data_IF_575840461209
#
_entry.id   IF_575840461209
#
_cell.length_a   1.000
_cell.length_b   1.000
_cell.length_c   1.000
_cell.angle_alpha   90.00
_cell.angle_beta   90.00
_cell.angle_gamma   90.00
#
_symmetry.space_group_name_H-M   'P 1'
#
loop_
_entity.id
_entity.type
_entity.pdbx_description
1 polymer ?
#
# COMPACT_ATOMS: atom_id res chain seq x y z
N UNK A 1 0.14 -26.55 -22.80
CA UNK A 1 -1.01 -26.05 -22.76
C UNK A 1 -1.19 -25.21 -21.84
N UNK A 2 -1.13 -23.64 -22.10
CA UNK A 2 -0.69 -22.57 -21.15
C UNK A 2 -2.34 -22.79 -20.35
N UNK A 3 -2.20 -23.71 -19.20
CA UNK A 3 -3.37 -23.21 -18.06
C UNK A 3 -3.72 -21.49 -17.98
N UNK A 4 -4.48 -20.98 -18.55
CA UNK A 4 -4.63 -19.26 -18.23
C UNK A 4 -5.27 -19.92 -17.16
N UNK A 5 -4.47 -19.44 -15.70
CA UNK A 5 -4.76 -19.49 -14.66
C UNK A 5 -6.49 -17.98 -14.63
N UNK A 6 -7.94 -18.72 -14.57
CA UNK A 6 -8.73 -18.49 -14.53
C UNK A 6 -9.06 -16.96 -13.64
N UNK A 7 -8.32 -17.03 -12.48
CA UNK A 7 -7.99 -15.87 -11.50
C UNK A 7 -7.37 -14.90 -11.97
N UNK A 8 -6.32 -14.66 -13.24
CA UNK A 8 -5.86 -13.58 -13.14
C UNK A 8 -6.28 -13.16 -14.41
N UNK A 9 -5.93 -11.82 -14.69
CA UNK A 9 -6.09 -11.16 -15.85
C UNK A 9 -7.75 -10.09 -15.53
N UNK A 10 -7.57 -9.10 -16.72
CA UNK A 10 -8.27 -8.00 -16.22
C UNK A 10 -9.97 -8.51 -17.27
N UNK A 11 -9.69 -9.61 -18.01
CA UNK A 11 -11.20 -9.87 -18.91
C UNK A 11 -12.42 -9.95 -17.60
N UNK A 12 -13.51 -9.35 -17.80
CA UNK A 12 -14.58 -9.14 -16.60
C UNK A 12 -15.86 -9.27 -17.85
N UNK A 13 -15.61 -9.87 -18.90
CA UNK A 13 -17.55 -10.39 -19.43
C UNK A 13 -18.53 -11.22 -18.80
N UNK A 14 -19.37 -11.26 -19.84
CA UNK A 14 -20.38 -12.46 -18.68
C UNK A 14 -20.04 -13.58 -18.81
N UNK A 15 -19.23 -13.93 -19.80
CA UNK A 15 -18.58 -15.28 -19.89
C UNK A 15 -17.47 -15.40 -18.93
N UNK A 16 -16.44 -14.72 -18.68
CA UNK A 16 -15.58 -14.63 -17.74
C UNK A 16 -16.08 -14.43 -16.36
N UNK A 17 -16.77 -13.98 -16.20
CA UNK A 17 -17.57 -13.57 -14.67
C UNK A 17 -18.30 -15.33 -14.30
N UNK A 18 -18.75 -15.61 -15.07
CA UNK A 18 -19.76 -17.07 -14.62
C UNK A 18 -18.58 -18.35 -15.00
N UNK A 19 -17.78 -18.18 -15.74
CA UNK A 19 -16.26 -18.87 -15.44
C UNK A 19 -15.97 -19.17 -13.95
N UNK A 20 -16.01 -17.83 -13.46
CA UNK A 20 -14.98 -17.71 -12.44
C UNK A 20 -15.71 -17.78 -11.32
N UNK A 21 -17.32 -17.46 -11.25
CA UNK A 21 -17.78 -18.12 -10.04
C UNK A 21 -18.12 -19.47 -10.08
N UNK A 22 -18.18 -20.19 -11.39
CA UNK A 22 -18.22 -21.63 -11.19
C UNK A 22 -17.14 -22.61 -10.53
N UNK A 23 -15.90 -21.71 -11.43
CA UNK A 23 -14.47 -22.06 -10.34
C UNK A 23 -14.38 -21.75 -9.04
N UNK A 24 -14.54 -20.79 -8.76
CA UNK A 24 -14.72 -20.40 -7.42
C UNK A 24 -15.64 -21.61 -6.22
N UNK A 25 -17.13 -21.70 -6.87
CA UNK A 25 -17.53 -22.03 -6.48
C UNK A 25 -17.26 -23.88 -5.85
N UNK A 26 -16.44 -24.51 -7.00
CA UNK A 26 -16.10 -25.89 -7.13
C UNK A 26 -14.61 -25.96 -5.96
N UNK A 27 -13.78 -24.27 -5.78
CA UNK A 27 -12.72 -24.78 -5.59
C UNK A 27 -13.36 -24.84 -3.89
N UNK A 28 -12.25 -25.71 -2.85
CA UNK A 28 -12.29 -26.44 -1.67
C UNK A 28 -11.22 -25.37 -0.66
N UNK A 29 -11.84 -25.23 0.82
CA UNK A 29 -11.01 -24.36 1.60
C UNK A 29 -11.48 -22.76 1.21
N UNK A 30 -11.42 -21.92 2.32
CA UNK A 30 -11.88 -20.61 2.20
C UNK A 30 -10.09 -19.67 2.37
N UNK A 31 -9.37 -20.38 2.50
CA UNK A 31 -8.00 -19.91 1.96
C UNK A 31 -7.98 -19.95 0.24
N UNK A 32 -8.04 -20.50 -0.39
CA UNK A 32 -7.86 -20.67 -2.20
C UNK A 32 -9.18 -19.48 -2.84
N UNK A 33 -10.56 -19.84 -1.77
CA UNK A 33 -11.44 -19.26 -2.29
C UNK A 33 -11.12 -17.84 -1.78
N UNK A 34 -10.55 -16.93 -1.17
CA UNK A 34 -10.54 -15.75 -0.79
C UNK A 34 -9.25 -15.47 -1.14
N UNK A 35 -7.89 -15.94 -1.68
CA UNK A 35 -7.00 -16.26 -2.34
C UNK A 35 -7.31 -15.48 -4.24
N UNK A 36 -8.22 -16.23 -4.64
CA UNK A 36 -8.91 -16.12 -5.56
C UNK A 36 -9.49 -14.85 -5.85
N UNK A 37 -10.25 -14.36 -4.93
CA UNK A 37 -10.96 -13.45 -4.99
C UNK A 37 -9.98 -12.15 -4.91
N UNK A 38 -9.04 -11.69 -3.70
CA UNK A 38 -7.85 -11.00 -3.94
C UNK A 38 -7.13 -10.79 -4.98
N UNK A 39 -6.60 -12.42 -5.69
CA UNK A 39 -5.89 -11.66 -7.06
C UNK A 39 -6.88 -11.15 -7.97
N UNK A 40 -8.07 -11.61 -8.42
CA UNK A 40 -8.51 -11.51 -9.52
C UNK A 40 -9.43 -9.76 -9.08
N UNK A 41 -9.47 -9.27 -7.77
CA UNK A 41 -10.03 -8.11 -7.58
C UNK A 41 -9.38 -7.15 -7.73
N UNK A 42 -7.29 -7.41 -7.31
CA UNK A 42 -6.67 -6.26 -7.60
C UNK A 42 -6.29 -6.62 -9.64
N UNK A 43 -6.17 -7.95 -10.40
CA UNK A 43 -6.15 -7.57 -11.01
C UNK A 43 -7.63 -6.24 -12.07
N UNK A 44 -8.64 -6.14 -11.70
CA UNK A 44 -9.59 -5.71 -12.06
C UNK A 44 -9.37 -3.82 -11.55
N UNK A 45 -9.04 -4.23 -10.35
CA UNK A 45 -8.84 -2.84 -10.03
C UNK A 45 -7.65 -1.87 -10.67
N UNK A 46 -6.63 -2.75 -11.29
CA UNK A 46 -5.35 -1.69 -12.27
C UNK A 46 -6.08 -1.60 -13.98
N UNK A 47 -7.42 -1.82 -14.16
CA UNK A 47 -7.79 -2.25 -15.55
C UNK A 47 -7.99 -1.13 -16.33
N UNK A 48 -7.93 0.17 -15.70
CA UNK A 48 -8.62 0.95 -16.12
C UNK A 48 -9.44 1.24 -16.59
N UNK A 49 -10.89 0.63 -16.39
CA UNK A 49 -11.94 0.66 -16.85
C UNK A 49 -12.68 0.90 -15.48
N UNK A 50 -13.99 1.77 -15.23
CA UNK A 50 -14.64 2.01 -14.24
C UNK A 50 -15.32 0.45 -14.01
N UNK A 51 -15.94 0.12 -14.88
CA UNK A 51 -16.69 -1.10 -14.45
C UNK A 51 -16.15 -2.10 -14.02
N UNK A 52 -14.98 -2.19 -14.64
CA UNK A 52 -14.16 -3.60 -13.94
C UNK A 52 -13.35 -3.16 -12.64
N UNK A 53 -12.67 -2.15 -12.20
CA UNK A 53 -12.47 -1.64 -11.47
C UNK A 53 -13.52 -1.71 -9.81
N UNK A 54 -15.02 -1.28 -10.06
CA UNK A 54 -16.05 -1.39 -9.28
C UNK A 54 -16.28 -2.86 -9.34
N UNK A 55 -16.20 -3.31 -10.00
CA UNK A 55 -16.22 -5.26 -9.76
C UNK A 55 -15.42 -5.52 -8.93
N UNK A 56 -13.45 -5.02 -9.31
CA UNK A 56 -12.74 -5.41 -8.41
C UNK A 56 -12.65 -5.08 -6.72
N UNK A 57 -13.24 -3.81 -6.54
CA UNK A 57 -13.45 -3.32 -5.15
C UNK A 57 -15.02 -4.59 -4.29
N UNK A 58 -15.60 -4.80 -5.58
CA UNK A 58 -16.84 -5.49 -4.91
C UNK A 58 -16.32 -7.17 -4.83
N UNK A 59 -15.31 -7.57 -4.98
CA UNK A 59 -14.91 -8.79 -5.17
C UNK A 59 -13.57 -8.97 -3.82
N UNK A 60 -12.83 -7.92 -3.72
CA UNK A 60 -12.28 -7.73 -2.51
C UNK A 60 -13.22 -7.60 -1.27
N UNK A 61 -14.39 -6.64 -1.30
CA UNK A 61 -15.15 -6.59 -0.02
C UNK A 61 -15.97 -8.10 0.43
N UNK A 62 -16.49 -8.38 -0.81
CA UNK A 62 -16.73 -9.94 -0.89
C UNK A 62 -16.13 -10.73 0.52
N UNK A 63 -14.33 -10.86 -0.30
CA UNK A 63 -13.11 -11.73 0.29
C UNK A 63 -13.39 -11.14 1.95
N UNK A 64 -13.54 -9.81 2.41
CA UNK A 64 -13.60 -9.53 3.30
C UNK A 64 -14.82 -9.55 4.20
N UNK A 65 -15.66 -9.84 3.89
CA UNK A 65 -16.98 -10.15 4.70
C UNK A 65 -17.32 -11.76 4.47
N UNK A 66 -16.80 -12.56 3.86
CA UNK A 66 -17.14 -13.90 3.45
C UNK A 66 -16.02 -14.73 3.85
N UNK A 67 -14.97 -14.48 3.74
CA UNK A 67 -13.53 -15.28 4.64
C UNK A 67 -13.30 -14.49 5.93
N UNK A 68 -13.76 -13.74 7.17
CA UNK A 68 -13.20 -13.32 8.30
C UNK A 68 -12.07 -14.43 8.66
N UNK A 69 -11.92 -15.41 8.72
CA UNK A 69 -10.81 -15.99 8.91
C UNK A 69 -9.66 -16.04 8.22
N UNK A 70 -9.74 -15.82 7.35
CA UNK A 70 -8.40 -15.40 5.93
C UNK A 70 -7.40 -14.51 6.09
N UNK A 71 -6.76 -13.64 7.55
CA UNK A 71 -6.62 -12.68 8.01
C UNK A 71 -5.44 -12.22 7.05
N UNK A 72 -4.46 -12.63 6.10
CA UNK A 72 -3.22 -12.11 5.55
C UNK A 72 -3.95 -11.63 4.51
N UNK A 73 -5.11 -12.09 3.65
CA UNK A 73 -5.92 -12.26 2.88
C UNK A 73 -6.29 -10.71 3.02
N UNK A 74 -7.43 -10.19 4.14
CA UNK A 74 -8.53 -9.64 4.67
C UNK A 74 -7.07 -7.95 4.71
N UNK A 75 -6.25 -8.43 5.16
CA UNK A 75 -5.01 -7.21 5.38
C UNK A 75 -4.65 -6.74 4.17
N UNK A 76 -4.31 -7.44 2.81
CA UNK A 76 -3.97 -7.65 1.49
C UNK A 76 -5.04 -6.72 0.88
N UNK A 77 -6.26 -7.11 0.75
CA UNK A 77 -7.74 -6.63 0.31
C UNK A 77 -7.99 -5.29 1.11
N UNK A 78 -8.19 -5.00 2.04
CA UNK A 78 -7.85 -3.66 2.57
C UNK A 78 -6.68 -2.77 1.87
N UNK A 79 -5.20 -3.21 1.92
CA UNK A 79 -4.53 -2.34 1.21
C UNK A 79 -4.44 -2.42 -0.44
N UNK A 80 -5.29 -2.94 -0.77
CA UNK A 80 -5.51 -3.13 -1.92
C UNK A 80 -6.37 -2.06 -2.58
N UNK A 81 -6.95 -1.79 -1.74
CA UNK A 81 -8.24 -0.79 -1.55
C UNK A 81 -8.13 0.62 -1.43
N UNK A 82 -7.29 0.66 -0.40
CA UNK A 82 -6.62 1.76 -0.07
C UNK A 82 -5.77 2.19 -1.52
N UNK A 83 -4.87 1.24 -1.44
CA UNK A 83 -3.94 1.88 -3.14
C UNK A 83 -5.05 2.60 -4.40
N UNK A 84 -6.24 1.82 -4.32
CA UNK A 84 -7.28 2.11 -5.34
C UNK A 84 -7.66 3.52 -4.89
N UNK A 85 -8.41 3.58 -4.10
CA UNK A 85 -8.70 5.39 -3.40
C UNK A 85 -7.69 6.38 -4.00
N UNK A 86 -6.63 5.72 -3.12
CA UNK A 86 -5.18 6.47 -3.23
C UNK A 86 -5.28 7.26 -4.62
N UNK A 87 -5.14 6.00 -5.41
CA UNK A 87 -4.99 7.03 -6.82
C UNK A 87 -6.39 7.81 -7.37
N UNK A 88 -7.46 7.43 -7.17
CA UNK A 88 -8.61 8.25 -7.43
C UNK A 88 -9.02 9.63 -6.54
N UNK A 89 -7.79 9.80 -5.64
CA UNK A 89 -7.82 11.22 -4.98
C UNK A 89 -8.50 10.80 -3.89
N UNK A 90 -9.65 10.14 -3.51
CA UNK A 90 -10.47 9.88 -2.31
C UNK A 90 -9.71 9.35 -1.10
N UNK A 91 -9.04 10.09 -0.45
CA UNK A 91 -8.31 10.46 0.54
C UNK A 91 -8.32 9.33 2.04
N UNK A 92 -10.60 10.01 1.98
CA UNK A 92 -11.00 9.61 3.43
C UNK A 92 -10.83 8.30 3.46
N UNK A 93 -11.00 7.35 2.10
CA UNK A 93 -11.51 6.04 2.05
C UNK A 93 -10.53 5.36 1.66
N UNK A 94 -8.95 6.03 1.06
CA UNK A 94 -7.70 5.01 1.20
C UNK A 94 -7.41 5.63 2.64
N UNK A 95 -7.60 6.69 3.33
CA UNK A 95 -6.97 6.34 4.91
C UNK A 95 -7.76 5.29 5.52
N UNK A 96 -9.16 5.26 5.75
CA UNK A 96 -10.17 4.38 6.46
C UNK A 96 -9.65 2.79 5.98
N UNK A 97 -9.32 2.60 4.59
CA UNK A 97 -9.08 1.49 4.16
C UNK A 97 -7.43 0.82 4.96
N UNK A 98 -6.53 1.81 4.91
CA UNK A 98 -4.73 1.60 5.41
C UNK A 98 -5.07 1.44 7.08
N UNK A 99 -5.83 2.18 7.78
CA UNK A 99 -6.24 1.63 9.03
C UNK A 99 -6.78 0.45 9.18
N UNK A 100 -7.81 -0.24 8.79
CA UNK A 100 -8.36 -1.62 8.56
C UNK A 100 -7.26 -2.24 8.33
N UNK A 101 -6.40 -2.20 7.57
CA UNK A 101 -5.47 -3.46 6.83
C UNK A 101 -4.01 -3.17 8.43
N UNK A 102 -3.71 -1.82 8.86
CA UNK A 102 -2.80 -1.89 9.98
C UNK A 102 -3.48 -2.29 11.47
N UNK A 103 -4.79 -2.02 11.94
CA UNK A 103 -5.17 -2.49 12.85
C UNK A 103 -5.06 -4.77 13.49
N UNK A 104 -4.69 -4.87 12.01
CA UNK A 104 -4.66 -6.44 12.30
C UNK A 104 -2.76 -6.64 12.61
N UNK A 105 -2.08 -6.04 12.63
CA UNK A 105 -0.32 -5.93 12.60
C UNK A 105 -0.06 -6.38 14.01
N UNK A 106 -1.04 -5.83 14.85
CA UNK A 106 -0.62 -6.30 16.44
C UNK A 106 -0.53 -7.54 16.91
N UNK A 107 -1.35 -7.99 16.49
CA UNK A 107 -1.53 -9.37 16.67
C UNK A 107 -1.37 -10.51 15.89
N UNK A 108 -1.27 -10.03 14.36
CA UNK A 108 -1.10 -11.23 13.51
C UNK A 108 0.41 -10.78 12.69
N UNK A 109 1.20 -9.95 13.00
CA UNK A 109 2.61 -9.25 12.17
C UNK A 109 1.98 -8.67 10.67
N UNK A 110 3.04 -8.09 10.13
CA UNK A 110 2.74 -7.55 8.78
C UNK A 110 2.88 -8.77 7.74
N UNK A 111 2.75 -9.75 7.85
CA UNK A 111 2.91 -10.78 6.96
C UNK A 111 1.25 -10.74 5.64
N UNK A 112 1.01 -11.21 4.47
CA UNK A 112 0.20 -10.96 3.83
C UNK A 112 -0.25 -9.63 3.65
N UNK A 113 0.05 -9.26 3.56
CA UNK A 113 0.22 -7.08 3.03
C UNK A 113 1.95 -7.07 2.66
N UNK A 114 1.94 -5.76 1.91
CA UNK A 114 3.29 -5.34 1.79
C UNK A 114 4.22 -4.62 2.47
N UNK A 115 3.49 -4.91 3.76
CA UNK A 115 4.55 -4.53 5.33
C UNK A 115 4.29 -3.09 5.56
N UNK A 116 4.28 -2.13 4.99
CA UNK A 116 3.99 -1.02 4.63
C UNK A 116 3.02 0.02 4.82
N UNK A 117 1.60 -0.97 5.32
CA UNK A 117 0.46 0.48 5.21
C UNK A 117 0.30 1.45 5.69
N UNK A 118 0.99 1.37 6.88
CA UNK A 118 1.18 2.55 7.56
C UNK A 118 2.24 3.94 6.89
N UNK A 119 3.02 3.59 6.13
CA UNK A 119 3.70 4.34 5.52
C UNK A 119 2.39 5.51 4.70
N UNK A 120 2.04 4.26 3.52
CA UNK A 120 0.67 4.40 2.99
C UNK A 120 -0.41 5.44 3.87
N UNK A 121 -0.94 4.92 4.99
CA UNK A 121 -1.71 6.02 5.84
C UNK A 121 -0.52 7.04 5.60
N UNK A 122 0.33 7.51 6.06
CA UNK A 122 0.95 8.76 6.25
C UNK A 122 0.97 9.26 5.27
N UNK A 123 1.45 8.88 3.91
CA UNK A 123 1.65 9.76 3.00
C UNK A 123 0.00 10.56 2.26
N UNK A 124 -0.97 9.22 2.86
CA UNK A 124 -2.42 9.90 2.60
C UNK A 124 -2.85 10.95 3.16
N UNK A 125 -2.71 10.71 4.62
CA UNK A 125 -2.93 12.18 5.31
C UNK A 125 -2.59 13.35 5.41
N UNK A 126 -0.82 12.75 5.02
CA UNK A 126 -0.20 14.24 5.18
C UNK A 126 -0.74 14.85 3.61
N UNK A 127 -0.44 14.18 2.25
CA UNK A 127 -1.44 14.50 0.78
C UNK A 127 -3.25 15.30 1.34
N UNK A 128 -3.71 15.07 2.14
CA UNK A 128 -4.68 15.49 2.38
C UNK A 128 -5.11 16.38 3.51
N UNK A 129 -3.69 16.96 3.97
CA UNK A 129 -3.61 18.25 4.71
C UNK A 129 -4.12 18.19 6.47
N UNK A 130 -4.31 16.73 7.00
CA UNK A 130 -5.09 16.99 7.88
C UNK A 130 -3.45 17.04 9.34
N UNK A 131 -3.18 17.86 9.01
CA UNK A 131 -2.04 18.05 10.11
C UNK A 131 -2.79 17.86 11.76
N UNK A 132 -3.82 17.75 12.11
CA UNK A 132 -3.98 17.10 13.30
C UNK A 132 -3.95 15.79 14.18
N UNK A 133 -3.46 15.07 13.11
CA UNK A 133 -3.05 13.82 13.25
C UNK A 133 -1.84 13.19 13.71
N UNK A 134 -0.97 14.44 12.72
CA UNK A 134 0.37 14.43 12.30
C UNK A 134 1.39 13.55 13.72
N UNK A 135 1.15 13.98 14.48
CA UNK A 135 1.44 13.11 16.04
C UNK A 135 1.15 11.92 16.41
N UNK A 136 -0.02 11.33 15.93
CA UNK A 136 0.03 10.13 15.93
C UNK A 136 0.96 9.35 15.01
N UNK A 137 0.53 9.85 13.39
CA UNK A 137 1.12 9.28 12.62
C UNK A 137 2.80 9.32 12.95
N UNK A 138 3.57 10.30 13.50
CA UNK A 138 4.69 10.31 13.59
C UNK A 138 5.33 9.40 14.98
N UNK A 139 4.23 8.60 15.79
CA UNK A 139 4.19 7.59 16.79
C UNK A 139 4.06 5.85 16.01
N UNK A 140 3.11 6.36 15.21
CA UNK A 140 3.05 5.45 13.95
C UNK A 140 4.38 4.90 13.60
N UNK A 141 5.06 5.56 12.82
CA UNK A 141 5.91 5.49 11.95
C UNK A 141 7.54 5.04 12.85
N UNK A 142 7.01 5.62 14.30
CA UNK A 142 8.71 5.43 14.79
C UNK A 142 8.69 4.80 15.71
N UNK A 143 7.56 4.44 16.76
CA UNK A 143 7.80 2.90 17.69
C UNK A 143 6.83 2.19 16.85
N UNK A 144 5.41 2.48 16.94
CA UNK A 144 4.42 1.37 16.43
C UNK A 144 5.70 0.21 15.07
N UNK A 145 5.70 0.74 14.15
CA UNK A 145 6.43 0.35 12.95
C UNK A 145 7.66 -0.16 13.39
N UNK A 146 8.28 -0.09 14.35
CA UNK A 146 9.54 -1.03 14.74
C UNK A 146 8.88 -2.67 16.09
N UNK A 147 7.85 -2.15 16.91
CA UNK A 147 7.03 -2.69 17.61
C UNK A 147 6.27 -3.98 17.11
N UNK A 148 5.58 -2.83 15.96
CA UNK A 148 5.01 -4.63 15.20
C UNK A 148 5.93 -5.12 13.75
N UNK A 149 6.74 -5.25 14.05
CA UNK A 149 8.08 -5.88 13.28
C UNK A 149 8.50 -5.12 11.98
N UNK A 150 8.11 -3.87 11.76
CA UNK A 150 8.25 -3.19 10.47
C UNK A 150 9.91 -3.42 9.44
N UNK A 151 9.93 -3.76 9.12
CA UNK A 151 11.22 -3.88 8.33
C UNK A 151 11.00 -3.80 6.96
N UNK A 152 11.88 -2.76 6.59
CA UNK A 152 12.21 -1.70 5.29
C UNK A 152 13.58 -2.31 4.57
N UNK A 153 13.42 -3.25 3.44
CA UNK A 153 14.72 -3.68 2.49
C UNK A 153 14.45 -3.14 1.41
N UNK A 154 13.71 -2.61 0.79
CA UNK A 154 13.68 -2.25 -0.74
C UNK A 154 13.64 -0.44 -0.62
N UNK A 155 14.46 -0.23 -1.43
CA UNK A 155 15.02 1.43 -1.40
C UNK A 155 14.09 2.20 -1.75
N UNK A 156 13.30 2.16 -2.51
CA UNK A 156 11.83 2.71 -2.83
C UNK A 156 10.94 2.86 -1.55
N UNK A 157 10.70 1.93 -0.72
CA UNK A 157 10.34 1.79 0.21
C UNK A 157 10.55 2.40 1.72
N UNK A 158 12.18 2.37 1.49
CA UNK A 158 12.87 3.10 2.66
C UNK A 158 13.01 4.79 2.17
N UNK A 159 12.62 5.32 1.14
CA UNK A 159 12.81 6.34 0.29
C UNK A 159 11.64 7.41 0.97
N UNK A 160 10.19 6.37 1.03
CA UNK A 160 8.81 6.55 1.12
C UNK A 160 8.84 6.92 2.69
N UNK A 161 8.90 6.13 3.73
CA UNK A 161 9.78 6.13 4.63
C UNK A 161 10.15 7.92 5.71
N UNK A 162 10.99 7.96 4.98
CA UNK A 162 11.98 8.94 5.18
C UNK A 162 11.51 10.41 4.75
N UNK A 163 10.81 10.04 3.58
CA UNK A 163 9.81 11.56 3.12
C UNK A 163 9.08 11.95 3.83
N UNK A 164 7.69 10.80 4.14
CA UNK A 164 7.11 10.98 5.11
C UNK A 164 7.17 11.52 6.15
N UNK A 165 8.32 11.06 6.83
CA UNK A 165 8.74 11.30 8.38
C UNK A 165 9.54 13.11 8.75
N UNK A 166 10.56 13.11 7.44
CA UNK A 166 10.99 14.58 7.08
C UNK A 166 9.38 15.67 6.61
N UNK A 167 8.75 15.64 6.30
CA UNK A 167 7.62 15.86 6.07
C UNK A 167 6.71 16.40 7.54
N UNK A 168 6.66 15.11 7.94
CA UNK A 168 5.43 15.14 9.29
C UNK A 168 6.48 15.95 10.45
N UNK A 169 7.52 15.96 10.78
CA UNK A 169 8.72 16.00 11.75
C UNK A 169 8.47 17.79 11.44
N UNK A 170 8.94 18.55 10.29
CA UNK A 170 9.23 19.78 10.03
C UNK A 170 7.67 20.52 10.49
N UNK A 171 6.31 19.82 9.99
CA UNK A 171 4.83 19.84 10.64
C UNK A 171 4.72 20.14 11.99
N UNK A 172 5.79 19.26 13.00
CA UNK A 172 5.71 19.11 14.26
C UNK A 172 6.61 20.09 14.73
N UNK A 173 7.45 20.71 14.16
CA UNK A 173 8.46 21.78 14.57
C UNK A 173 9.52 20.80 14.80
N UNK A 174 9.91 19.50 15.29
CA UNK A 174 10.58 18.43 15.04
C UNK A 174 12.09 18.77 13.92
N UNK A 175 12.89 20.27 14.20
CA UNK A 175 13.72 20.54 12.87
C UNK A 175 14.81 19.30 12.76
N UNK A 176 15.58 19.14 13.71
CA UNK A 176 16.47 18.68 13.78
C UNK A 176 16.49 16.91 12.67
N UNK A 177 15.29 16.36 14.03
CA UNK A 177 14.85 14.71 13.05
C UNK A 177 14.29 15.31 11.53
N UNK A 178 13.75 16.23 11.43
CA UNK A 178 13.44 16.61 9.72
C UNK A 178 14.58 16.30 8.68
N UNK A 179 15.76 17.52 9.11
CA UNK A 179 16.89 17.13 8.29
C UNK A 179 17.45 16.01 8.39
N UNK A 180 17.57 14.97 9.51
CA UNK A 180 17.89 13.96 9.43
C UNK A 180 17.47 13.25 8.45
N UNK A 181 15.75 12.75 8.50
CA UNK A 181 15.37 12.05 7.79
C UNK A 181 15.07 12.53 5.99
N UNK A 182 15.26 13.93 5.79
CA UNK A 182 15.38 14.74 4.48
C UNK A 182 16.75 14.33 3.83
N UNK A 183 17.85 14.34 4.62
CA UNK A 183 18.97 14.04 4.26
C UNK A 183 18.91 12.35 4.08
N UNK A 184 18.84 11.61 4.49
CA UNK A 184 18.54 10.30 4.41
C UNK A 184 17.59 9.90 2.84
N UNK A 185 16.12 10.40 2.76
CA UNK A 185 15.96 10.67 1.68
C UNK A 185 16.28 10.87 0.20
N UNK A 186 17.07 11.99 0.50
CA UNK A 186 17.68 12.93 -0.37
C UNK A 186 18.95 11.72 -0.91
N UNK A 187 19.78 10.52 -0.20
CA UNK A 187 20.39 9.86 -0.18
C UNK A 187 20.13 8.76 -0.97
N UNK A 188 18.99 8.48 -1.33
CA UNK A 188 18.35 7.37 -1.64
C UNK A 188 17.52 7.43 -3.17
N UNK A 189 17.21 8.95 -3.10
CA UNK A 189 16.64 9.49 -4.30
C UNK A 189 17.83 9.38 -5.90
N UNK A 190 18.81 9.42 -5.74
CA UNK A 190 19.91 9.49 -6.29
C UNK A 190 20.42 7.71 -6.66
N UNK A 191 19.77 7.01 -6.45
CA UNK A 191 20.33 5.44 -6.74
C UNK A 191 19.12 4.70 -7.75
N UNK A 192 19.86 4.82 -8.71
CA UNK A 192 18.92 4.79 -9.79
C UNK A 192 19.02 2.71 -10.51
N UNK A 193 19.76 2.58 -9.94
CA UNK A 193 20.03 0.97 -10.27
C UNK A 193 19.07 0.06 -9.59
N UNK A 194 18.46 -1.10 -10.28
CA UNK A 194 17.39 -1.97 -9.08
C UNK A 194 18.24 -2.43 -8.05
N UNK A 195 17.53 -3.21 -7.44
CA UNK A 195 18.25 -4.11 -6.13
C UNK A 195 18.23 -5.25 -6.74
N UNK A 196 17.97 -5.69 -7.50
CA UNK A 196 17.77 -7.32 -7.63
C UNK A 196 18.20 -7.32 -9.46
N UNK A 197 19.08 -7.88 -10.32
CA UNK A 197 19.54 -7.78 -11.23
C UNK A 197 18.19 -8.31 -12.42
N UNK A 198 17.38 -9.36 -12.25
CA UNK A 198 16.33 -10.17 -12.59
C UNK A 198 14.65 -8.88 -12.40
N UNK A 199 15.17 -8.78 -11.32
CA UNK A 199 13.94 -7.14 -11.09
C UNK A 199 14.22 -6.07 -11.33
N UNK A 200 14.13 -5.40 -12.89
CA UNK A 200 14.68 -3.92 -13.17
C UNK A 200 13.67 -2.75 -12.13
N UNK A 201 12.94 -3.12 -11.57
CA UNK A 201 11.97 -2.06 -11.08
C UNK A 201 11.85 -2.17 -9.71
N UNK A 202 12.28 -3.38 -9.03
CA UNK A 202 12.74 -3.38 -7.60
C UNK A 202 13.53 -2.61 -6.89
N UNK A 203 13.16 -1.85 -5.85
CA UNK A 203 13.69 -1.22 -5.37
C UNK A 203 14.23 0.25 -5.95
N UNK A 204 14.15 0.86 -7.09
CA UNK A 204 14.62 1.88 -7.91
C UNK A 204 13.72 2.86 -7.02
N UNK A 205 14.36 4.06 -6.81
CA UNK A 205 13.65 5.36 -6.27
C UNK A 205 12.87 6.10 -7.60
N UNK A 206 11.77 6.23 -7.22
CA UNK A 206 10.93 7.23 -8.70
C UNK A 206 10.54 8.23 -7.53
N UNK A 207 10.61 9.73 -7.80
CA UNK A 207 11.36 10.42 -7.34
C UNK A 207 10.88 11.67 -8.10
N UNK A 208 9.78 12.77 -8.02
CA UNK A 208 9.59 13.62 -8.34
C UNK A 208 10.61 14.90 -8.59
N UNK A 209 10.60 16.34 -9.29
CA UNK A 209 12.14 17.08 -9.06
C UNK A 209 11.24 17.98 -7.58
N UNK A 210 9.99 18.16 -7.73
CA UNK A 210 8.89 18.78 -6.46
C UNK A 210 9.34 17.97 -5.26
N UNK A 211 9.37 17.05 -5.22
CA UNK A 211 9.39 16.11 -4.13
C UNK A 211 11.35 16.48 -3.47
N UNK A 212 11.88 15.83 -4.59
CA UNK A 212 13.76 16.49 -4.47
C UNK A 212 13.35 17.71 -3.94
N UNK A 213 12.76 18.65 -4.24
CA UNK A 213 12.79 20.36 -3.81
C UNK A 213 12.17 20.49 -2.50
N UNK A 214 11.25 20.22 -2.39
CA UNK A 214 10.79 20.00 -0.71
C UNK A 214 11.97 19.43 0.48
N UNK A 215 12.58 18.37 -0.58
CA UNK A 215 13.71 17.78 1.32
C UNK A 215 14.47 18.30 1.12
N UNK A 216 15.07 19.11 0.25
CA UNK A 216 16.08 19.96 0.20
C UNK A 216 15.92 21.37 1.00
N UNK A 217 14.91 21.94 0.80
CA UNK A 217 14.27 22.98 1.52
C UNK A 217 14.16 22.47 2.63
N UNK A 218 13.37 21.54 3.27
CA UNK A 218 13.97 21.01 4.86
C UNK A 218 15.32 20.87 5.42
N UNK A 219 16.70 20.54 4.38
CA UNK A 219 17.44 20.23 4.50
C UNK A 219 17.96 21.69 4.78
N UNK A 220 17.95 22.40 4.32
CA UNK A 220 18.47 23.66 4.35
C UNK A 220 18.03 24.66 5.25
N UNK A 221 16.55 24.01 5.98
CA UNK A 221 16.06 25.47 6.82
C UNK A 221 16.34 25.48 8.38
N UNK A 222 16.35 26.69 8.39
CA UNK A 222 17.61 27.08 9.83
C UNK A 222 16.90 27.53 10.71
#
# INVERSE_FOLDING_TARGET
MNIQEWFRGTEWDKESQKLFEDKLKKSRGSYNKSQYLLIKGGYLLRSMDLFKESEGCRLLERLINEYPSEISHIMSAYEQLGDYYFSKGENEKAENNYRQSISFYKNNGRSGSSGIGDIKLAETVFNAGKSDIFFELYNLLTDEFKRTGGQLILNDDIFRYYSVLAKICIALEKKEEAKEYARKALQLAVIKEPQLDNYPQLGVVKVSNEEIARLTDILNEH
#
